data_IF_553598526072
#
_entry.id   IF_553598526072
#
_cell.length_a   1.000
_cell.length_b   1.000
_cell.length_c   1.000
_cell.angle_alpha   90.00
_cell.angle_beta   90.00
_cell.angle_gamma   90.00
#
_symmetry.space_group_name_H-M   'P 1'
#
loop_
_entity.id
_entity.type
_entity.pdbx_description
1 polymer ?
#
# COMPACT_ATOMS: atom_id res chain seq x y z
N UNK A 1 42.93 -25.01 2.08
CA UNK A 1 41.00 -25.63 1.82
C UNK A 1 40.71 -23.81 1.84
N UNK A 2 40.26 -23.20 0.55
CA UNK A 2 39.61 -22.10 1.30
C UNK A 2 37.85 -21.89 0.86
N UNK A 3 37.78 -22.61 2.43
CA UNK A 3 36.21 -22.64 2.46
C UNK A 3 35.39 -20.89 2.33
N UNK A 4 34.91 -20.59 1.01
CA UNK A 4 34.74 -19.66 0.57
C UNK A 4 33.16 -19.60 1.75
N UNK A 5 33.00 -18.59 2.44
CA UNK A 5 31.98 -18.38 3.57
C UNK A 5 31.23 -17.64 2.72
N UNK A 6 29.79 -18.14 2.44
CA UNK A 6 28.70 -17.22 1.67
C UNK A 6 28.11 -16.42 2.45
N UNK A 7 28.52 -15.49 2.30
CA UNK A 7 27.93 -13.92 3.03
C UNK A 7 26.56 -13.99 2.26
N UNK A 8 25.41 -13.97 3.65
CA UNK A 8 24.22 -13.94 3.31
C UNK A 8 23.68 -12.27 2.41
N UNK A 9 23.53 -12.39 1.18
CA UNK A 9 22.55 -11.41 0.15
C UNK A 9 23.95 -11.04 -0.60
N UNK A 10 23.90 -11.38 -2.06
CA UNK A 10 23.39 -11.11 -3.02
C UNK A 10 22.62 -12.04 -4.30
N UNK A 11 21.38 -11.75 -5.00
CA UNK A 11 21.39 -12.58 -5.41
C UNK A 11 20.21 -11.56 -7.02
N UNK A 12 20.81 -11.19 -8.34
CA UNK A 12 21.08 -10.42 -8.86
C UNK A 12 19.98 -11.36 -9.69
N UNK A 13 18.70 -10.27 -10.01
CA UNK A 13 18.17 -11.06 -11.77
C UNK A 13 17.36 -10.09 -12.16
N UNK A 14 17.55 -9.21 -13.26
CA UNK A 14 16.94 -7.85 -13.95
C UNK A 14 15.26 -8.51 -14.30
N UNK A 15 14.34 -7.49 -13.97
CA UNK A 15 12.92 -6.99 -14.01
C UNK A 15 12.44 -6.50 -13.04
N UNK A 16 12.04 -5.03 -13.17
CA UNK A 16 11.33 -4.62 -11.80
C UNK A 16 11.44 -4.93 -10.42
N UNK A 17 12.71 -4.88 -9.91
CA UNK A 17 13.15 -5.64 -8.52
C UNK A 17 12.87 -4.72 -7.86
N UNK A 18 11.49 -5.61 -6.86
CA UNK A 18 11.04 -4.90 -5.30
C UNK A 18 12.17 -6.00 -5.10
N UNK A 19 12.69 -5.03 -4.02
CA UNK A 19 13.98 -5.61 -3.19
C UNK A 19 13.19 -6.24 -1.89
N UNK A 20 12.57 -7.43 -1.89
CA UNK A 20 11.91 -8.00 -0.94
C UNK A 20 12.99 -8.72 0.27
N UNK A 21 13.09 -8.42 1.01
CA UNK A 21 13.89 -8.97 2.59
C UNK A 21 12.94 -10.10 3.44
N UNK A 22 13.57 -10.71 3.78
CA UNK A 22 12.86 -12.05 4.35
C UNK A 22 13.28 -12.43 5.46
N UNK A 23 12.52 -12.17 6.78
CA UNK A 23 12.60 -12.76 7.76
C UNK A 23 12.67 -14.40 8.10
N UNK A 24 13.75 -15.36 8.68
CA UNK A 24 13.99 -16.56 8.67
C UNK A 24 13.45 -16.96 10.19
N UNK A 25 12.17 -18.02 10.26
CA UNK A 25 11.78 -18.18 11.22
C UNK A 25 12.02 -19.85 10.82
N UNK A 26 12.11 -20.48 12.17
CA UNK A 26 12.65 -21.97 11.75
C UNK A 26 13.22 -22.35 10.29
N UNK A 27 12.84 -23.45 9.64
CA UNK A 27 13.64 -23.42 8.17
C UNK A 27 12.70 -22.43 7.08
N UNK A 28 11.79 -21.93 7.81
CA UNK A 28 11.16 -21.37 6.74
C UNK A 28 11.57 -19.72 6.45
N UNK A 29 11.48 -18.90 5.11
CA UNK A 29 11.79 -17.42 4.69
C UNK A 29 10.32 -17.37 4.78
N UNK A 30 10.37 -15.73 5.66
CA UNK A 30 9.43 -15.30 5.37
C UNK A 30 9.63 -13.85 4.70
N UNK A 31 8.66 -13.79 3.64
CA UNK A 31 9.28 -12.21 3.17
C UNK A 31 8.20 -11.07 3.96
N UNK A 32 9.35 -9.99 4.18
CA UNK A 32 8.91 -9.06 5.18
C UNK A 32 7.87 -7.36 4.08
N UNK A 33 6.76 -7.83 4.28
CA UNK A 33 5.98 -7.09 3.48
C UNK A 33 6.09 -5.77 4.30
N UNK A 34 5.96 -4.85 3.55
CA UNK A 34 5.69 -3.32 4.05
C UNK A 34 4.76 -2.77 3.51
N UNK A 35 4.01 -2.09 3.59
CA UNK A 35 2.91 -1.08 3.10
C UNK A 35 3.35 0.25 3.36
N UNK A 36 3.61 0.56 2.21
CA UNK A 36 4.22 1.97 1.79
C UNK A 36 2.92 3.10 1.36
N UNK A 37 1.76 2.73 2.59
CA UNK A 37 1.36 4.05 2.33
C UNK A 37 1.58 4.66 3.15
N UNK A 38 1.86 6.00 2.56
CA UNK A 38 1.80 7.38 2.77
C UNK A 38 0.27 7.78 3.27
N UNK A 39 0.07 8.32 4.31
CA UNK A 39 -1.04 8.89 4.64
C UNK A 39 -1.40 9.77 3.65
N UNK A 40 -2.66 9.85 3.21
CA UNK A 40 -3.34 10.78 2.35
C UNK A 40 -4.23 11.91 2.72
N UNK A 41 -3.21 13.39 2.44
CA UNK A 41 -4.07 14.06 3.13
C UNK A 41 -5.12 14.24 2.57
N UNK A 42 -6.23 13.96 2.91
CA UNK A 42 -7.63 13.88 2.77
C UNK A 42 -7.94 15.41 2.91
N UNK A 43 -8.32 16.01 2.24
CA UNK A 43 -9.11 17.68 2.87
C UNK A 43 -10.56 17.31 3.41
N UNK A 44 -11.34 18.63 3.56
CA UNK A 44 -12.51 18.73 3.99
C UNK A 44 -13.55 18.23 3.33
N UNK A 45 -13.52 18.11 1.95
CA UNK A 45 -14.48 17.48 1.30
C UNK A 45 -14.21 16.39 0.73
N UNK A 46 -13.35 15.55 0.97
CA UNK A 46 -13.05 14.38 0.54
C UNK A 46 -13.72 13.41 2.28
N UNK A 47 -13.41 14.36 3.39
CA UNK A 47 -13.89 13.84 4.34
C UNK A 47 -15.46 13.68 4.76
N UNK A 48 -16.15 14.77 4.65
CA UNK A 48 -17.73 14.77 4.19
C UNK A 48 -18.28 13.84 3.22
N UNK A 49 -16.97 13.38 2.07
CA UNK A 49 -17.44 12.33 0.96
C UNK A 49 -17.36 10.98 1.91
N UNK A 50 -16.21 10.81 3.00
CA UNK A 50 -16.44 9.68 3.22
C UNK A 50 -17.40 9.34 4.23
N UNK A 51 -17.44 10.49 5.31
CA UNK A 51 -18.57 9.84 6.03
C UNK A 51 -20.03 9.78 5.57
N UNK A 52 -20.16 10.36 4.55
CA UNK A 52 -21.34 9.90 3.26
C UNK A 52 -21.48 8.96 2.74
N UNK A 53 -20.21 8.09 2.58
CA UNK A 53 -19.90 6.73 1.42
C UNK A 53 -20.41 5.58 3.16
N UNK A 54 -19.52 5.97 4.13
CA UNK A 54 -19.81 4.86 5.17
C UNK A 54 -21.48 4.61 5.80
N UNK A 55 -21.63 6.15 6.04
CA UNK A 55 -23.13 5.50 6.39
C UNK A 55 -24.50 5.70 5.51
N UNK A 56 -24.57 5.90 4.27
CA UNK A 56 -25.59 5.47 2.87
C UNK A 56 -25.28 4.91 2.27
N UNK A 57 -23.82 4.87 1.93
CA UNK A 57 -23.99 3.77 0.37
C UNK A 57 -22.64 2.78 1.33
N UNK A 58 -23.17 1.98 2.35
CA UNK A 58 -21.80 1.03 2.58
C UNK A 58 -21.31 -0.01 1.93
N UNK A 59 -22.05 -0.39 0.96
CA UNK A 59 -21.67 -1.23 -0.19
C UNK A 59 -20.58 -0.95 -1.55
N UNK A 60 -20.51 0.34 -1.19
CA UNK A 60 -19.35 1.18 -2.34
C UNK A 60 -18.59 1.60 -1.76
N UNK A 61 -18.79 2.10 -0.13
CA UNK A 61 -17.53 2.24 0.38
C UNK A 61 -16.49 1.09 1.00
N UNK A 62 -17.23 -0.15 0.99
CA UNK A 62 -16.51 -1.18 1.02
C UNK A 62 -16.02 -2.06 -0.19
N UNK A 63 -16.55 -2.05 -1.59
CA UNK A 63 -16.30 -2.21 -2.37
C UNK A 63 -14.54 -1.56 -2.81
N UNK A 64 -15.01 -0.08 -2.50
CA UNK A 64 -13.55 0.96 -3.01
C UNK A 64 -12.64 0.72 -1.70
N UNK A 65 -13.00 0.08 -0.55
CA UNK A 65 -11.87 0.09 0.70
C UNK A 65 -10.73 -1.68 0.40
N UNK A 66 -11.92 -2.06 -0.28
CA UNK A 66 -10.85 -3.36 -1.09
C UNK A 66 -10.69 -3.45 -1.79
N UNK A 67 -10.92 -2.79 -2.74
CA UNK A 67 -9.88 -2.32 -4.14
C UNK A 67 -8.38 -1.28 -3.79
N UNK A 68 -8.90 -0.58 -2.64
CA UNK A 68 -7.85 -0.03 -2.54
C UNK A 68 -7.41 1.53 -3.39
N UNK A 69 -9.31 1.41 -3.65
CA UNK A 69 -9.58 2.94 -4.79
C UNK A 69 -10.31 4.25 -3.80
N UNK A 70 -10.36 3.82 -2.48
CA UNK A 70 -11.03 4.79 -1.67
C UNK A 70 -10.16 6.18 -1.86
N UNK A 71 -9.24 5.75 -1.50
CA UNK A 71 -8.39 7.27 -0.78
C UNK A 71 -7.95 8.33 -2.13
N UNK A 72 -7.90 7.85 -3.40
CA UNK A 72 -7.82 8.06 -4.63
C UNK A 72 -9.16 9.00 -5.15
N UNK A 73 -10.26 8.15 -4.58
CA UNK A 73 -11.68 8.76 -4.62
C UNK A 73 -11.67 10.35 -4.18
N UNK A 74 -11.47 10.00 -3.05
CA UNK A 74 -11.74 11.20 -1.90
C UNK A 74 -10.41 12.29 -2.53
N UNK A 75 -9.30 12.22 -3.10
CA UNK A 75 -8.50 13.38 -3.20
C UNK A 75 -9.21 13.76 -4.80
N UNK A 76 -9.90 13.15 -5.99
CA UNK A 76 -10.37 13.54 -6.97
C UNK A 76 -11.71 14.66 -6.25
N UNK A 77 -12.44 14.22 -5.11
CA UNK A 77 -13.30 15.45 -4.64
C UNK A 77 -12.73 16.58 -4.03
N UNK A 78 -11.38 16.33 -3.50
CA UNK A 78 -11.23 17.48 -2.99
C UNK A 78 -10.67 18.19 -3.76
N UNK A 79 -9.61 17.98 -5.12
CA UNK A 79 -9.26 18.93 -6.22
C UNK A 79 -10.94 19.25 -6.82
N UNK A 80 -11.67 18.42 -6.90
CA UNK A 80 -12.35 18.87 -7.78
C UNK A 80 -13.22 20.17 -7.32
N UNK A 81 -13.14 20.29 -5.87
CA UNK A 81 -13.56 20.92 -4.91
C UNK A 81 -13.09 22.62 -5.16
N UNK A 82 -11.68 21.94 -4.84
CA UNK A 82 -11.39 23.59 -4.84
C UNK A 82 -10.96 24.03 -6.59
N UNK A 83 -11.27 23.65 -7.45
CA UNK A 83 -11.02 24.05 -8.53
C UNK A 83 -12.24 25.06 -9.46
N UNK A 84 -13.08 24.65 -8.36
CA UNK A 84 -14.55 25.45 -8.53
C UNK A 84 -14.90 27.24 -7.41
#
# INVERSE_FOLDING_TARGET
MKGRFMTPGKILKEGHQMKVTYTRKGDYLFPNLTIDEEPAVIGKYGMLRRTFLKENRKNWYQSMLLTGKLEKHLEEIDRTADEQ
#
